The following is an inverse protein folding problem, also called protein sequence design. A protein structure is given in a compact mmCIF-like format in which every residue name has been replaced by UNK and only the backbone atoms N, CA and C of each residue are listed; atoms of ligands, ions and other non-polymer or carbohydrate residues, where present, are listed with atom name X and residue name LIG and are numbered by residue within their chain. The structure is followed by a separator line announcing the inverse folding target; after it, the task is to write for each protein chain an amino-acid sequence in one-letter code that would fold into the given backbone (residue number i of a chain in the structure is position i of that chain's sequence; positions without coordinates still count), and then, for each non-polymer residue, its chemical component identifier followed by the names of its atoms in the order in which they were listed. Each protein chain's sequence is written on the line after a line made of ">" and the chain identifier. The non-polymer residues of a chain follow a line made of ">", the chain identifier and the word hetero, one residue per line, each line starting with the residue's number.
data_IF_573240594930
#
_entry.id   IF_573240594930
#
_cell.length_a   1.000
_cell.length_b   1.000
_cell.length_c   1.000
_cell.angle_alpha   90.00
_cell.angle_beta   90.00
_cell.angle_gamma   90.00
#
_symmetry.space_group_name_H-M   'P 1'
#
loop_
_entity.id
_entity.type
_entity.pdbx_description
1 polymer ?
#
# COMPACT_ATOMS: atom_id res chain seq x y z
N UNK A 1 -1.79 -21.31 -7.69
CA UNK A 1 -1.07 -20.86 -6.34
C UNK A 1 -1.86 -20.18 -5.07
N UNK A 2 -1.22 -20.53 -3.93
CA UNK A 2 -2.06 -19.88 -2.81
C UNK A 2 -1.27 -18.68 -2.43
N UNK A 3 -1.92 -17.31 -2.21
CA UNK A 3 -1.19 -15.96 -1.61
C UNK A 3 -1.62 -15.29 -0.65
N UNK A 4 -1.07 -14.59 -0.04
CA UNK A 4 -1.79 -13.48 0.69
C UNK A 4 -1.27 -12.39 0.74
N UNK A 5 -2.29 -11.32 0.88
CA UNK A 5 -2.55 -10.07 0.91
C UNK A 5 -2.63 -9.20 2.37
N UNK A 6 -2.02 -8.62 2.69
CA UNK A 6 -1.87 -8.09 3.80
C UNK A 6 -3.00 -6.65 3.44
N UNK A 7 -3.39 -6.10 4.82
CA UNK A 7 -4.43 -4.88 4.67
C UNK A 7 -4.64 -4.27 6.03
N UNK A 8 -4.68 -2.68 5.75
CA UNK A 8 -5.57 -2.27 7.38
C UNK A 8 -6.80 -3.14 7.69
N UNK A 9 -6.84 -2.69 8.94
CA UNK A 9 -8.05 -3.38 9.90
C UNK A 9 -9.34 -3.13 9.25
N UNK A 10 -9.92 -3.54 8.89
CA UNK A 10 -11.28 -3.27 8.63
C UNK A 10 -11.40 -2.76 6.80
N UNK A 11 -11.04 -3.38 6.35
CA UNK A 11 -10.56 -3.23 4.73
C UNK A 11 -10.30 -4.43 3.82
N UNK A 12 -10.68 -5.64 4.58
CA UNK A 12 -10.58 -6.94 4.19
C UNK A 12 -11.54 -7.17 2.73
N UNK A 13 -12.20 -6.63 3.29
CA UNK A 13 -13.87 -6.73 1.92
C UNK A 13 -13.15 -5.92 0.87
N UNK A 14 -13.18 -5.07 0.83
CA UNK A 14 -12.36 -4.41 -0.34
C UNK A 14 -11.32 -4.40 -1.21
N UNK A 15 -10.38 -5.29 -0.55
CA UNK A 15 -9.10 -6.35 -1.02
C UNK A 15 -9.28 -6.73 -1.25
N UNK A 16 -10.56 -7.81 -0.81
CA UNK A 16 -11.17 -9.39 -1.55
C UNK A 16 -11.35 -9.23 -3.15
N UNK A 17 -12.73 -7.86 -2.85
CA UNK A 17 -13.22 -7.60 -3.96
C UNK A 17 -11.93 -7.46 -4.86
N UNK A 18 -10.89 -6.52 -4.97
CA UNK A 18 -9.70 -5.69 -5.86
C UNK A 18 -9.16 -7.69 -6.30
N UNK A 19 -9.12 -8.22 -5.16
CA UNK A 19 -8.04 -9.88 -5.59
C UNK A 19 -8.99 -10.39 -7.12
N UNK A 20 -10.59 -10.12 -6.27
CA UNK A 20 -11.56 -11.05 -7.73
C UNK A 20 -11.25 -10.61 -8.48
N UNK A 21 -11.36 -9.12 -8.92
CA UNK A 21 -11.31 -8.05 -10.13
C UNK A 21 -10.10 -8.38 -10.45
N UNK A 22 -8.94 -9.20 -10.10
CA UNK A 22 -7.28 -9.24 -10.46
C UNK A 22 -7.86 -11.03 -11.32
N UNK A 23 -8.69 -11.41 -10.87
CA UNK A 23 -8.71 -12.63 -11.36
C UNK A 23 -8.47 -14.30 -10.48
N UNK A 24 -8.48 -13.61 -9.21
CA UNK A 24 -8.76 -14.40 -8.21
C UNK A 24 -9.45 -15.83 -7.78
N UNK A 25 -9.12 -16.85 -7.92
CA UNK A 25 -10.37 -17.96 -7.94
C UNK A 25 -10.64 -18.25 -6.69
N UNK A 26 -10.21 -17.61 -5.66
CA UNK A 26 -10.86 -17.85 -4.30
C UNK A 26 -10.05 -16.96 -3.55
N UNK A 27 -10.90 -16.58 -2.30
CA UNK A 27 -10.75 -14.95 -1.88
C UNK A 27 -11.20 -15.71 0.07
N UNK A 28 -10.37 -15.44 0.95
CA UNK A 28 -11.07 -15.91 2.12
C UNK A 28 -10.32 -14.67 3.27
N UNK A 29 -11.17 -13.96 3.89
CA UNK A 29 -11.32 -12.66 4.58
C UNK A 29 -10.61 -13.15 6.45
N UNK A 30 -9.36 -11.98 6.27
CA UNK A 30 -8.85 -11.79 7.74
C UNK A 30 -8.95 -10.66 8.64
N UNK A 31 -8.97 -10.22 9.70
CA UNK A 31 -8.76 -9.36 10.43
C UNK A 31 -8.33 -8.46 9.67
N UNK A 32 -7.21 -9.06 9.16
CA UNK A 32 -5.93 -7.88 8.86
C UNK A 32 -5.14 -8.56 7.35
N UNK A 33 -5.80 -8.92 6.53
CA UNK A 33 -5.69 -9.21 5.32
C UNK A 33 -6.48 -10.58 4.53
N UNK A 34 -6.42 -10.89 3.83
CA UNK A 34 -7.24 -11.82 2.41
C UNK A 34 -5.94 -13.14 2.30
N UNK A 35 -6.44 -14.06 2.37
CA UNK A 35 -5.90 -15.30 1.44
C UNK A 35 -6.55 -15.48 0.73
N UNK A 36 -5.71 -15.62 -0.85
CA UNK A 36 -6.42 -15.97 -1.93
C UNK A 36 -5.62 -17.12 -3.06
N UNK A 37 -6.01 -17.15 -3.74
CA UNK A 37 -5.85 -17.97 -5.06
C UNK A 37 -5.35 -17.71 -5.84
N UNK A 38 -5.07 -18.06 -6.93
CA UNK A 38 -4.85 -17.45 -8.51
C UNK A 38 -3.16 -17.91 -9.03
N UNK A 39 -2.99 -17.37 -9.99
CA UNK A 39 -1.84 -17.47 -10.67
C UNK A 39 -0.78 -16.23 -10.35
N UNK A 40 0.28 -16.43 -10.91
CA UNK A 40 1.22 -15.08 -10.71
C UNK A 40 0.86 -14.51 -10.99
N UNK A 41 0.06 -14.31 -12.17
CA UNK A 41 -0.82 -12.90 -13.02
C UNK A 41 -1.24 -12.01 -11.76
N UNK A 42 -1.88 -12.44 -11.38
CA UNK A 42 -2.93 -11.96 -9.83
C UNK A 42 -2.02 -11.87 -8.87
N UNK A 43 -1.26 -12.21 -8.86
CA UNK A 43 -0.16 -11.67 -7.75
C UNK A 43 0.21 -10.39 -7.84
N UNK A 44 0.67 -10.37 -9.53
CA UNK A 44 1.82 -9.42 -10.02
C UNK A 44 0.76 -8.27 -10.30
N UNK A 45 -1.02 -8.61 -10.73
CA UNK A 45 -1.82 -7.66 -10.82
C UNK A 45 -1.98 -6.63 -9.23
N UNK A 46 -2.18 -7.73 -8.60
CA UNK A 46 -2.37 -7.20 -6.72
C UNK A 46 -1.04 -6.22 -6.47
N UNK A 47 0.07 -6.05 -6.36
CA UNK A 47 1.36 -5.80 -6.30
C UNK A 47 1.16 -4.22 -7.34
N UNK A 48 0.38 -4.18 -8.52
CA UNK A 48 0.54 -3.09 -9.62
C UNK A 48 -0.92 -2.16 -9.29
N UNK A 49 -1.82 -2.73 -8.84
CA UNK A 49 -3.28 -2.67 -9.12
C UNK A 49 -3.88 -2.14 -7.72
N UNK A 50 -3.44 -3.20 -6.75
CA UNK A 50 -4.34 -3.44 -5.37
C UNK A 50 -4.04 -1.69 -4.53
N UNK A 51 -5.14 -0.85 -4.46
CA UNK A 51 -5.75 0.31 -3.77
C UNK A 51 -5.44 0.24 -2.29
N UNK A 52 -5.52 -1.24 -1.84
CA UNK A 52 -5.89 -1.47 -0.33
C UNK A 52 -4.80 -2.17 0.46
N UNK A 53 -4.50 -3.31 -0.22
CA UNK A 53 -3.14 -4.18 0.15
C UNK A 53 -2.02 -3.40 0.71
N UNK A 54 -1.22 -3.48 1.65
CA UNK A 54 -0.33 -2.96 1.99
C UNK A 54 0.92 -4.21 1.74
N UNK A 55 1.33 -5.65 1.61
CA UNK A 55 1.70 -6.58 1.03
C UNK A 55 1.01 -7.54 0.10
N UNK A 56 1.86 -8.15 -0.71
CA UNK A 56 1.18 -9.13 -1.55
C UNK A 56 2.48 -10.42 -0.58
N UNK A 57 2.05 -11.48 -0.54
CA UNK A 57 3.15 -12.56 0.26
C UNK A 57 2.93 -13.74 -0.76
N UNK A 58 3.99 -14.67 -0.96
CA UNK A 58 3.89 -15.74 -1.52
C UNK A 58 4.35 -16.90 -0.31
N UNK A 59 3.27 -17.38 0.81
CA UNK A 59 3.72 -18.44 1.02
C UNK A 59 4.47 -19.71 0.46
N UNK A 60 5.48 -19.94 1.26
CA UNK A 60 6.46 -21.35 0.91
C UNK A 60 6.25 -22.52 1.65
N UNK A 61 6.64 -21.74 2.96
CA UNK A 61 5.98 -23.00 3.77
C UNK A 61 5.50 -22.47 5.56
N UNK A 62 4.72 -23.35 6.06
CA UNK A 62 4.09 -23.23 7.53
C UNK A 62 4.51 -24.27 8.20
N UNK A 63 5.37 -24.61 9.83
CA UNK A 63 5.36 -25.47 10.01
C UNK A 63 5.54 -25.01 11.73
N UNK A 64 5.80 -26.31 12.91
CA UNK A 64 5.73 -25.61 14.16
C UNK A 64 7.16 -25.09 14.49
N UNK A 65 7.05 -23.67 14.75
CA UNK A 65 8.18 -22.90 15.81
C UNK A 65 8.25 -22.95 17.05
N UNK A 66 8.50 -24.02 17.83
CA UNK A 66 7.86 -23.60 19.14
C UNK A 66 9.47 -22.77 20.02
N UNK A 67 10.46 -23.00 19.50
CA UNK A 67 11.66 -22.56 20.14
C UNK A 67 12.88 -22.08 18.35
N UNK A 68 13.79 -21.89 18.90
CA UNK A 68 14.63 -21.42 17.75
C UNK A 68 15.39 -22.34 16.74
N UNK A 69 15.53 -23.44 17.14
CA UNK A 69 15.96 -24.46 16.70
C UNK A 69 15.23 -24.90 15.37
N UNK A 70 13.65 -25.77 16.45
CA UNK A 70 12.08 -25.63 15.18
C UNK A 70 12.71 -24.45 14.35
N UNK A 71 12.71 -23.52 14.35
CA UNK A 71 12.24 -22.49 13.42
C UNK A 71 13.48 -22.27 12.81
N UNK A 72 14.48 -22.59 13.18
CA UNK A 72 15.62 -23.24 12.13
C UNK A 72 15.58 -24.10 11.06
N UNK A 73 15.34 -25.62 11.68
CA UNK A 73 15.09 -26.68 10.63
C UNK A 73 14.26 -25.95 9.59
N UNK A 74 12.92 -25.83 10.50
CA UNK A 74 11.79 -25.43 9.36
C UNK A 74 11.70 -24.28 8.56
N UNK A 75 12.95 -23.47 8.31
CA UNK A 75 13.19 -22.48 7.36
C UNK A 75 14.32 -23.34 6.66
N UNK A 76 15.08 -24.16 6.51
CA UNK A 76 16.04 -24.57 5.82
C UNK A 76 14.87 -26.42 5.21
N UNK A 77 14.02 -26.36 5.46
CA UNK A 77 13.14 -27.07 4.57
C UNK A 77 12.60 -26.70 3.17
N UNK A 78 12.29 -25.19 3.46
CA UNK A 78 12.35 -24.73 1.86
C UNK A 78 13.53 -25.09 1.26
N UNK A 79 13.25 -25.27 -0.31
CA UNK A 79 14.70 -25.17 -1.31
C UNK A 79 14.61 -23.77 -1.72
N UNK A 80 15.89 -22.88 -0.60
CA UNK A 80 15.81 -21.70 -1.33
C UNK A 80 16.72 -21.29 -2.55
N UNK A 81 17.70 -22.26 -2.69
CA UNK A 81 18.07 -22.50 -4.76
C UNK A 81 17.44 -21.80 -4.93
N UNK A 82 15.81 -22.58 -5.20
CA UNK A 82 14.93 -22.13 -6.02
C UNK A 82 14.48 -20.85 -5.72
N UNK A 83 14.70 -20.22 -5.12
CA UNK A 83 14.10 -18.48 -5.16
C UNK A 83 14.99 -17.26 -4.78
N UNK A 84 16.54 -17.56 -4.52
CA UNK A 84 17.90 -17.06 -3.93
C UNK A 84 18.77 -17.11 -5.14
N UNK A 85 18.63 -16.57 -6.23
CA UNK A 85 20.00 -16.56 -7.32
C UNK A 85 21.26 -16.42 -6.85
N UNK A 86 22.14 -16.81 -7.06
CA UNK A 86 23.78 -16.47 -6.76
C UNK A 86 23.96 -14.97 -6.86
N UNK A 87 24.41 -14.71 -6.19
CA UNK A 87 25.25 -12.97 -5.68
C UNK A 87 23.82 -12.04 -5.51
N UNK A 88 22.53 -12.98 -5.17
CA UNK A 88 21.28 -11.93 -4.88
C UNK A 88 21.49 -11.67 -3.30
N UNK A 89 20.65 -10.52 -3.18
CA UNK A 89 20.89 -9.64 -1.69
C UNK A 89 19.34 -9.94 -1.26
N UNK A 90 19.75 -10.23 -0.13
CA UNK A 90 18.68 -10.76 1.29
C UNK A 90 17.93 -10.00 1.90
N UNK A 91 17.15 -9.61 2.86
CA UNK A 91 16.28 -9.01 3.83
C UNK A 91 15.54 -10.26 4.47
N UNK A 92 15.64 -9.86 6.05
CA UNK A 92 14.84 -10.73 6.56
C UNK A 92 13.86 -9.86 7.39
N UNK A 93 12.15 -10.09 7.10
CA UNK A 93 11.37 -9.33 8.27
C UNK A 93 11.00 -10.60 8.73
N UNK A 94 10.37 -10.33 10.57
CA UNK A 94 9.78 -11.25 11.07
C UNK A 94 8.81 -10.51 12.14
N UNK A 95 7.90 -11.04 12.39
CA UNK A 95 6.63 -10.66 13.16
C UNK A 95 6.02 -11.60 13.87
N UNK A 96 5.69 -11.02 15.16
CA UNK A 96 4.92 -11.93 16.18
C UNK A 96 6.37 -12.80 17.25
N UNK A 97 6.03 -13.29 18.26
CA UNK A 97 6.82 -13.65 19.42
C UNK A 97 6.22 -14.60 19.98
N UNK A 98 6.68 -15.69 20.67
CA UNK A 98 6.65 -17.15 21.42
C UNK A 98 7.44 -16.88 22.92
N UNK A 99 6.78 -17.55 23.99
CA UNK A 99 7.34 -17.98 25.02
C UNK A 99 9.29 -18.09 24.85
N UNK A 100 9.77 -18.71 23.73
CA UNK A 100 11.03 -18.53 23.65
C UNK A 100 11.57 -18.27 22.40
N UNK A 101 10.62 -17.61 21.61
CA UNK A 101 11.59 -16.69 20.35
C UNK A 101 10.85 -15.70 20.93
N UNK A 102 11.42 -14.57 21.92
CA UNK A 102 11.04 -13.07 22.65
C UNK A 102 10.97 -11.97 21.89
N UNK A 103 11.97 -12.00 20.96
CA UNK A 103 12.71 -10.59 20.28
C UNK A 103 12.43 -11.26 18.29
N UNK A 104 11.69 -10.31 18.00
CA UNK A 104 11.89 -10.56 16.72
C UNK A 104 12.99 -9.98 15.82
N UNK A 105 13.93 -9.44 16.12
CA UNK A 105 15.11 -9.29 15.31
C UNK A 105 16.24 -10.38 15.78
N UNK A 106 15.80 -11.37 16.85
CA UNK A 106 16.72 -12.66 17.07
C UNK A 106 15.77 -13.52 15.63
N UNK A 107 14.15 -13.58 16.12
CA UNK A 107 13.67 -14.20 15.19
C UNK A 107 14.21 -13.95 13.44
N UNK A 108 14.79 -12.96 13.15
CA UNK A 108 14.84 -12.61 11.51
C UNK A 108 16.32 -12.96 11.60
N UNK A 109 17.16 -12.77 12.60
CA UNK A 109 18.47 -13.51 12.85
C UNK A 109 19.02 -14.73 12.47
N UNK A 110 17.74 -15.87 13.24
CA UNK A 110 17.69 -16.81 13.11
C UNK A 110 17.43 -17.67 11.60
N UNK A 111 16.41 -16.75 10.95
CA UNK A 111 16.00 -17.31 9.93
C UNK A 111 16.86 -17.16 8.70
N UNK A 112 17.56 -15.91 9.10
CA UNK A 112 18.70 -15.24 7.75
C UNK A 112 19.68 -16.03 7.89
N UNK A 113 20.05 -17.12 8.92
CA UNK A 113 21.06 -17.94 9.01
C UNK A 113 21.07 -19.31 8.49
N UNK A 114 19.61 -19.41 8.75
CA UNK A 114 19.09 -20.78 8.71
C UNK A 114 19.42 -20.65 6.62
N UNK A 115 18.73 -19.85 6.11
CA UNK A 115 18.77 -19.76 4.60
C UNK A 115 20.18 -19.19 3.95
N UNK A 116 21.31 -18.89 4.81
CA UNK A 116 22.64 -18.53 4.19
C UNK A 116 23.56 -19.68 4.21
N UNK A 117 23.26 -20.22 5.67
CA UNK A 117 23.87 -21.63 5.59
C UNK A 117 23.26 -22.39 4.43
N UNK A 118 21.96 -22.89 4.54
CA UNK A 118 21.76 -23.81 3.33
C UNK A 118 22.45 -23.42 1.56
N UNK A 119 21.88 -22.23 1.56
CA UNK A 119 23.00 -21.77 0.07
C UNK A 119 24.39 -21.51 -0.09
N UNK A 120 24.93 -21.50 1.31
CA UNK A 120 26.32 -21.42 1.54
C UNK A 120 26.90 -23.27 1.25
N UNK A 121 25.81 -24.50 1.81
CA UNK A 121 26.18 -25.44 1.63
C UNK A 121 26.32 -26.05 0.33
N UNK A 122 25.04 -25.18 -0.30
CA UNK A 122 24.51 -25.86 -2.02
C UNK A 122 24.82 -25.35 -3.26
N UNK A 123 25.43 -24.36 -2.89
CA UNK A 123 26.31 -23.43 -3.97
C UNK A 123 27.43 -22.72 -3.67
N UNK A 124 28.00 -22.72 -2.40
CA UNK A 124 29.29 -22.01 -2.23
C UNK A 124 28.88 -20.93 -1.75
N UNK A 125 28.00 -19.99 -2.36
CA UNK A 125 27.88 -18.66 -1.94
C UNK A 125 27.50 -17.86 -0.55
N UNK A 126 27.56 -16.78 -0.53
CA UNK A 126 26.50 -16.42 0.25
C UNK A 126 26.05 -15.01 0.08
N UNK A 127 25.01 -15.27 0.32
CA UNK A 127 23.56 -13.84 -0.26
C UNK A 127 24.82 -12.61 0.71
N UNK A 128 24.84 -11.60 0.20
CA UNK A 128 24.49 -10.32 0.55
C UNK A 128 23.44 -9.51 1.38
N UNK A 129 23.69 -8.93 3.01
CA UNK A 129 22.31 -8.64 3.51
C UNK A 129 22.31 -7.01 2.72
N UNK A 130 20.64 -6.77 2.28
CA UNK A 130 21.01 -5.65 1.49
C UNK A 130 18.89 -5.52 2.13
N UNK A 131 18.75 -4.34 3.25
CA UNK A 131 17.86 -4.09 4.40
C UNK A 131 16.79 -3.32 3.35
N UNK A 132 17.34 -2.00 2.15
CA UNK A 132 16.51 -1.34 1.95
C UNK A 132 15.80 -2.25 0.51
N UNK A 133 16.31 -2.22 -0.20
CA UNK A 133 16.20 -3.21 -2.02
C UNK A 133 17.25 -4.30 -2.15
N UNK A 134 16.73 -5.01 -0.64
CA UNK A 134 17.70 -6.75 -1.31
C UNK A 134 16.57 -7.06 -2.63
N UNK A 135 17.50 -8.09 -3.65
CA UNK A 135 17.04 -9.02 -4.43
C UNK A 135 15.74 -9.66 -3.91
N UNK A 136 15.83 -10.34 -2.58
CA UNK A 136 14.62 -11.18 -2.29
C UNK A 136 14.33 -10.74 -1.04
N UNK A 137 13.44 -10.61 -0.79
CA UNK A 137 12.74 -10.22 0.77
C UNK A 137 11.75 -11.50 1.44
N UNK A 138 12.43 -11.63 2.49
CA UNK A 138 11.78 -12.88 3.81
C UNK A 138 10.44 -12.57 4.39
N UNK A 139 9.52 -12.65 4.56
CA UNK A 139 8.54 -12.32 5.34
C UNK A 139 8.17 -13.49 6.52
N UNK A 140 8.88 -13.65 7.61
CA UNK A 140 8.41 -14.74 8.75
C UNK A 140 7.38 -14.29 10.03
N UNK A 141 6.19 -15.25 9.69
CA UNK A 141 5.45 -14.55 10.69
C UNK A 141 5.15 -15.85 11.68
N UNK A 142 5.25 -15.76 13.00
CA UNK A 142 5.15 -16.51 14.39
C UNK A 142 4.13 -16.16 14.98
N UNK A 143 2.73 -17.07 14.83
CA UNK A 143 1.21 -17.47 15.55
C UNK A 143 1.69 -18.24 16.53
N UNK A 144 1.34 -18.40 17.80
CA UNK A 144 0.83 -19.57 19.09
C UNK A 144 2.17 -20.60 18.10
N UNK A 145 3.30 -20.74 18.11
CA UNK A 145 4.29 -21.56 17.90
C UNK A 145 4.44 -22.23 16.52
N UNK A 146 3.72 -21.46 15.61
CA UNK A 146 3.98 -21.65 14.31
C UNK A 146 4.25 -20.77 13.42
N UNK A 147 4.87 -20.71 12.26
CA UNK A 147 5.81 -19.92 11.76
C UNK A 147 5.52 -20.18 10.49
N UNK A 148 4.95 -19.38 9.50
CA UNK A 148 4.80 -19.44 8.55
C UNK A 148 5.88 -18.48 7.29
N UNK A 149 6.57 -18.66 6.53
CA UNK A 149 7.86 -18.38 5.99
C UNK A 149 7.29 -17.81 4.56
N UNK A 150 7.49 -16.53 4.11
CA UNK A 150 6.89 -16.41 2.87
C UNK A 150 7.75 -15.28 1.86
N UNK A 151 7.61 -15.22 0.69
CA UNK A 151 8.36 -14.10 -0.09
C UNK A 151 7.33 -12.99 -0.19
N UNK A 152 7.98 -11.92 0.34
CA UNK A 152 7.40 -10.27 0.03
C UNK A 152 7.77 -9.48 -1.29
N UNK A 153 6.67 -10.56 -2.09
CA UNK A 153 6.52 -9.79 -3.86
C UNK A 153 6.49 -8.53 -3.61
N UNK A 154 6.03 -7.83 -2.99
CA UNK A 154 5.99 -6.12 -3.01
C UNK A 154 7.19 -5.47 -2.29
N UNK A 155 8.21 -6.14 -1.78
CA UNK A 155 9.13 -5.42 -1.06
C UNK A 155 9.12 -4.57 -0.11
N UNK A 156 8.83 -3.01 -0.74
CA UNK A 156 8.23 -2.30 0.03
C UNK A 156 6.36 -2.06 0.50
N UNK A 157 6.14 -1.39 1.93
CA UNK A 157 4.94 -1.58 1.85
C UNK A 157 3.96 -0.66 0.25
N UNK A 158 2.81 -1.42 -0.08
CA UNK A 158 2.31 -0.82 -1.48
C UNK A 158 1.85 0.31 -1.30
N UNK A 159 1.65 0.76 0.06
CA UNK A 159 0.68 2.00 0.41
C UNK A 159 2.22 3.11 -0.14
N UNK A 160 3.05 2.74 0.23
CA UNK A 160 4.42 3.84 -0.76
C UNK A 160 4.45 4.01 -2.30
N UNK A 161 3.56 4.90 -2.55
CA UNK A 161 2.89 5.38 -3.85
C UNK A 161 4.79 5.46 -4.71
N UNK A 162 5.51 6.18 -3.40
CA UNK A 162 6.59 6.98 -4.67
C UNK A 162 6.41 8.36 -4.97
N UNK A 163 5.31 8.40 -4.80
CA UNK A 163 4.80 10.05 -5.00
C UNK A 163 5.13 10.82 -3.62
N UNK A 164 4.84 10.67 -2.34
CA UNK A 164 4.63 10.95 -1.31
C UNK A 164 6.48 11.78 -1.29
N UNK A 165 6.79 13.21 -1.56
CA UNK A 165 7.86 14.05 -0.33
C UNK A 165 8.27 13.66 1.00
N UNK A 166 9.83 13.52 1.40
CA UNK A 166 10.34 13.15 2.72
C UNK A 166 9.51 14.61 3.21
N UNK A 167 9.91 13.95 4.27
CA UNK A 167 9.64 14.74 6.03
C UNK A 167 7.96 15.92 6.02
N UNK A 168 7.27 15.09 5.13
CA UNK A 168 5.82 15.10 6.16
C UNK A 168 5.62 14.53 7.10
N UNK A 169 4.85 15.43 8.22
CA UNK A 169 4.31 14.63 9.32
C UNK A 169 2.98 13.68 9.41
N UNK A 170 3.46 12.64 9.81
CA UNK A 170 2.56 11.68 9.80
C UNK A 170 1.22 11.67 9.07
N UNK A 171 1.36 11.90 7.45
CA UNK A 171 0.07 11.60 6.64
C UNK A 171 -0.67 10.64 6.80
N UNK A 172 -2.22 10.48 6.42
CA UNK A 172 -2.71 9.56 6.25
C UNK A 172 -2.22 8.60 5.20
N UNK A 173 -2.12 7.18 5.30
CA UNK A 173 -1.77 6.23 4.59
C UNK A 173 -2.30 5.80 3.32
N UNK A 174 -1.79 5.99 1.95
CA UNK A 174 -2.40 5.82 0.65
C UNK A 174 -3.48 5.09 0.65
N UNK A 175 -3.14 3.75 1.17
CA UNK A 175 -4.09 2.33 1.19
C UNK A 175 -5.17 2.75 2.18
N UNK A 176 -5.20 3.70 2.98
CA UNK A 176 -6.14 3.51 3.75
C UNK A 176 -7.36 4.92 3.28
N UNK A 177 -6.60 6.28 2.50
CA UNK A 177 -7.02 7.11 1.92
C UNK A 177 -7.93 6.51 0.57
N UNK A 178 -7.69 5.45 -0.15
CA UNK A 178 -7.88 4.70 -0.84
C UNK A 178 -9.35 3.82 -0.82
N UNK A 179 -8.90 3.28 0.25
CA UNK A 179 -9.84 2.03 1.30
C UNK A 179 -11.39 3.40 1.38
N UNK A 180 -11.03 4.46 2.01
CA UNK A 180 -12.12 4.86 2.42
C UNK A 180 -12.57 5.96 1.52
N UNK A 181 -12.18 6.36 0.47
CA UNK A 181 -12.60 6.85 -1.14
C UNK A 181 -13.84 5.77 -1.87
N UNK A 182 -13.45 4.55 -1.53
CA UNK A 182 -13.78 3.31 -1.77
C UNK A 182 -15.36 3.36 -1.34
N UNK A 183 -14.96 3.51 -0.03
CA UNK A 183 -16.18 3.40 1.03
C UNK A 183 -17.52 4.31 0.22
N UNK A 184 -16.82 5.21 0.26
CA UNK A 184 -17.58 6.89 -0.17
C UNK A 184 -18.30 6.68 -1.90
N UNK A 185 -17.81 5.53 -2.22
CA UNK A 185 -18.88 5.76 -3.57
C UNK A 185 -17.45 6.08 -4.49
N UNK A 186 -16.98 6.41 -4.14
CA UNK A 186 -15.87 7.51 -5.21
C UNK A 186 -15.83 7.13 -6.75
N UNK A 187 -15.49 5.47 -6.79
CA UNK A 187 -15.44 5.00 -8.35
C UNK A 187 -16.63 5.43 -8.70
N UNK A 188 -18.16 4.88 -8.67
CA UNK A 188 -18.90 5.29 -9.27
C UNK A 188 -19.45 7.09 -9.49
N UNK A 189 -18.96 8.38 -7.98
CA UNK A 189 -19.31 8.99 -8.53
C UNK A 189 -18.26 9.89 -9.59
N UNK A 190 -16.56 9.19 -9.99
CA UNK A 190 -16.17 9.59 -10.72
C UNK A 190 -16.59 9.10 -12.08
N UNK A 191 -16.97 8.07 -12.41
CA UNK A 191 -17.77 7.88 -13.68
C UNK A 191 -18.77 8.07 -13.78
N UNK A 192 -19.60 9.10 -13.15
CA UNK A 192 -20.78 9.67 -13.47
C UNK A 192 -20.16 11.21 -13.51
N UNK A 193 -18.75 11.13 -13.47
CA UNK A 193 -18.08 13.24 -13.90
C UNK A 193 -18.39 13.72 -12.66
N UNK A 194 -18.88 13.44 -11.39
CA UNK A 194 -18.75 13.81 -10.21
C UNK A 194 -17.27 14.69 -9.72
N UNK A 195 -17.61 15.40 -8.74
CA UNK A 195 -16.69 16.27 -8.27
C UNK A 195 -15.83 15.92 -6.59
N UNK A 196 -15.02 16.08 -6.48
CA UNK A 196 -13.68 15.81 -5.10
C UNK A 196 -13.28 17.43 -4.66
N UNK A 197 -13.60 17.25 -3.65
CA UNK A 197 -13.54 18.35 -2.50
C UNK A 197 -12.72 17.37 -1.31
N UNK A 198 -11.41 18.21 -1.17
CA UNK A 198 -10.90 18.13 0.28
C UNK A 198 -10.72 19.30 1.26
N UNK A 199 -11.28 19.49 1.76
CA UNK A 199 -11.05 21.18 2.76
C UNK A 199 -10.16 21.26 3.52
N UNK A 200 -9.19 19.98 4.01
CA UNK A 200 -8.79 20.03 4.96
C UNK A 200 -7.08 19.15 4.24
N UNK A 201 -7.27 19.21 3.03
CA UNK A 201 -5.89 18.00 2.19
C UNK A 201 -4.43 17.48 2.74
N UNK A 202 -4.17 18.76 3.80
CA UNK A 202 -2.66 18.34 4.33
C UNK A 202 -2.15 18.27 3.03
N UNK A 203 -1.29 17.21 2.99
CA UNK A 203 -0.20 16.73 1.76
C UNK A 203 -0.98 16.19 0.42
N UNK A 204 -2.54 16.32 -0.11
CA UNK A 204 -2.99 15.84 -0.53
C UNK A 204 -3.57 14.68 -1.12
N UNK A 205 -3.47 13.98 -0.05
CA UNK A 205 -3.90 12.17 -0.16
C UNK A 205 -4.98 12.14 -0.49
N UNK A 206 -6.10 12.38 -0.31
CA UNK A 206 -7.23 11.79 -0.99
C UNK A 206 -7.26 12.51 -2.27
N UNK A 207 -7.24 13.77 -2.83
CA UNK A 207 -7.26 14.27 -4.08
C UNK A 207 -6.15 13.26 -4.84
N UNK A 208 -4.94 13.00 -4.45
CA UNK A 208 -4.30 12.45 -5.61
C UNK A 208 -4.79 10.75 -6.02
N UNK A 209 -5.34 9.96 -4.56
CA UNK A 209 -5.36 8.85 -4.56
C UNK A 209 -6.91 8.73 -5.37
N UNK A 210 -7.65 9.45 -5.09
CA UNK A 210 -8.98 10.08 -5.80
C UNK A 210 -8.66 10.09 -7.35
N UNK A 211 -7.41 10.71 -7.47
CA UNK A 211 -7.27 11.07 -9.38
C UNK A 211 -7.02 9.93 -9.90
N UNK A 212 -6.04 9.25 -9.14
CA UNK A 212 -4.94 7.40 -9.58
C UNK A 212 -6.52 6.98 -9.54
N UNK A 213 -7.85 6.93 -8.70
CA UNK A 213 -8.87 5.90 -9.65
C UNK A 213 -9.71 6.83 -10.44
N UNK A 214 -9.89 7.97 -10.68
CA UNK A 214 -10.28 8.40 -11.65
C UNK A 214 -10.53 8.33 -12.70
N UNK A 215 -8.80 8.38 -12.88
CA UNK A 215 -8.26 8.62 -14.28
C UNK A 215 -7.20 7.02 -14.79
N UNK A 216 -7.78 6.02 -14.33
CA UNK A 216 -7.44 4.93 -14.29
C UNK A 216 -6.00 4.36 -13.92
N UNK A 217 -5.24 5.17 -13.18
CA UNK A 217 -4.00 4.94 -13.01
C UNK A 217 -3.15 3.97 -12.14
N UNK A 218 -2.65 3.06 -12.61
CA UNK A 218 -2.07 1.65 -11.19
C UNK A 218 -1.26 2.35 -10.31
N UNK A 219 -1.66 2.58 -9.01
CA UNK A 219 -0.79 2.81 -8.24
C UNK A 219 0.58 2.34 -8.05
N UNK A 220 0.71 0.89 -8.25
CA UNK A 220 2.25 0.32 -8.40
C UNK A 220 2.66 1.21 -9.09
N UNK A 221 2.44 1.45 -10.40
CA UNK A 221 2.96 2.54 -11.63
C UNK A 221 4.02 3.18 -11.31
N UNK A 222 3.81 4.25 -10.10
CA UNK A 222 4.82 4.90 -9.83
C UNK A 222 6.11 4.32 -8.92
N UNK A 223 6.35 3.53 -8.71
CA UNK A 223 7.28 2.77 -7.93
C UNK A 223 8.38 2.02 -8.96
N UNK A 224 9.64 2.05 -8.38
CA UNK A 224 10.52 1.93 -9.11
C UNK A 224 11.31 0.27 -8.80
N UNK A 225 10.67 -0.07 -7.55
CA UNK A 225 10.93 -1.25 -7.23
C UNK A 225 9.66 -2.16 -6.87
N UNK A 226 9.87 -3.49 -6.87
CA UNK A 226 9.03 -4.79 -5.99
C UNK A 226 10.04 -5.68 -5.86
N UNK A 227 9.53 -6.55 -4.81
CA UNK A 227 10.13 -7.83 -3.99
C UNK A 227 10.71 -8.60 -5.35
N UNK A 228 9.39 -9.12 -5.96
CA UNK A 228 9.70 -10.34 -7.13
C UNK A 228 10.65 -9.90 -8.24
N UNK A 229 11.39 -8.53 -8.12
CA UNK A 229 11.88 -8.51 -9.37
C UNK A 229 13.40 -9.04 -9.05
N UNK A 230 13.94 -9.40 -8.25
CA UNK A 230 14.82 -9.85 -8.21
C UNK A 230 14.96 -11.69 -7.41
N UNK A 231 13.50 -12.26 -7.67
CA UNK A 231 13.36 -13.45 -6.91
C UNK A 231 13.56 -14.31 -8.38
N UNK A 232 14.07 -15.64 -8.07
CA UNK A 232 14.64 -16.69 -9.34
C UNK A 232 12.92 -16.46 -10.09
N UNK A 233 12.10 -17.10 -9.56
CA UNK A 233 10.81 -17.50 -9.95
C UNK A 233 9.79 -16.38 -10.97
N UNK A 234 10.83 -15.27 -10.40
CA UNK A 234 10.21 -13.89 -11.95
C UNK A 234 10.14 -13.69 -13.43
N UNK A 235 8.80 -13.97 -13.40
CA UNK A 235 8.27 -13.85 -15.04
C UNK A 235 8.32 -12.42 -15.30
N UNK A 236 9.44 -12.07 -15.92
CA UNK A 236 9.94 -10.79 -17.07
C UNK A 236 8.42 -10.62 -18.18
N UNK A 237 8.69 -11.35 -18.69
CA UNK A 237 7.65 -10.96 -20.26
C UNK A 237 6.30 -11.00 -19.51
N UNK A 238 5.52 -11.30 -18.72
CA UNK A 238 4.22 -11.76 -17.98
C UNK A 238 4.44 -9.71 -16.88
N UNK A 239 5.39 -9.78 -16.13
CA UNK A 239 5.58 -8.46 -15.90
C UNK A 239 5.73 -7.20 -16.64
N UNK A 240 6.40 -7.64 -18.12
CA UNK A 240 6.36 -6.36 -19.57
C UNK A 240 4.86 -6.45 -19.73
N UNK A 241 4.25 -7.25 -19.86
CA UNK A 241 3.24 -7.22 -20.38
C UNK A 241 2.22 -6.30 -19.70
N UNK A 242 2.06 -6.73 -18.19
CA UNK A 242 1.33 -6.02 -17.05
C UNK A 242 1.48 -4.39 -17.02
N UNK A 243 2.49 -3.66 -16.95
CA UNK A 243 3.10 -2.75 -17.09
C UNK A 243 2.70 -1.79 -18.55
N UNK A 244 2.40 -2.32 -19.62
CA UNK A 244 2.18 -1.93 -20.73
C UNK A 244 0.09 -1.95 -20.54
N UNK A 245 -0.16 -2.99 -20.28
CA UNK A 245 -1.39 -3.05 -19.93
C UNK A 245 -1.61 -1.66 -19.32
N UNK A 246 -0.74 -1.42 -18.19
CA UNK A 246 -1.14 0.21 -17.24
C UNK A 246 -0.94 1.13 -17.62
N UNK A 247 0.03 1.61 -18.89
CA UNK A 247 0.21 2.42 -19.55
C UNK A 247 -1.02 2.78 -20.84
N UNK A 248 -1.26 1.88 -21.44
CA UNK A 248 -2.91 1.94 -22.34
C UNK A 248 -3.42 2.47 -21.54
N UNK A 249 -3.70 2.10 -20.04
CA UNK A 249 -5.46 2.19 -19.45
C UNK A 249 -5.42 3.76 -18.89
N UNK A 250 -3.80 3.80 -18.59
CA UNK A 250 -3.68 5.36 -18.24
C UNK A 250 -3.80 6.17 -19.37
N UNK A 251 -3.50 5.71 -20.27
CA UNK A 251 -3.36 6.66 -21.76
C UNK A 251 -5.02 7.19 -22.14
N UNK A 252 -5.75 5.83 -21.87
CA UNK A 252 -7.30 5.92 -22.07
C UNK A 252 -7.92 6.80 -20.96
N UNK A 253 -7.22 7.05 -19.75
CA UNK A 253 -8.22 7.88 -19.01
C UNK A 253 -7.94 8.94 -18.81
N UNK A 254 -6.70 9.43 -19.43
CA UNK A 254 -6.11 10.71 -19.46
C UNK A 254 -7.33 12.12 -20.07
N UNK A 255 -8.37 11.91 -20.88
CA UNK A 255 -8.76 12.91 -21.71
C UNK A 255 -10.45 13.31 -19.87
N UNK A 256 -10.14 12.71 -19.21
CA UNK A 256 -11.31 12.50 -18.27
C UNK A 256 -11.16 13.61 -17.27
N UNK A 257 -11.88 14.59 -17.87
CA UNK A 257 -11.77 16.07 -17.25
C UNK A 257 -13.01 15.89 -15.79
N UNK A 258 -12.48 15.77 -14.39
CA UNK A 258 -13.36 15.87 -12.95
C UNK A 258 -12.49 16.69 -12.60
N UNK A 259 -13.49 17.78 -11.83
CA UNK A 259 -12.99 18.84 -10.82
C UNK A 259 -12.18 17.92 -9.65
N UNK A 260 -11.39 18.28 -9.49
CA UNK A 260 -10.77 17.32 -7.97
C UNK A 260 -10.13 18.64 -7.44
N UNK A 261 -10.16 19.35 -6.44
CA UNK A 261 -9.38 20.10 -5.38
C UNK A 261 -9.01 19.98 -3.92
N UNK A 262 -8.31 20.22 -3.50
CA UNK A 262 -7.60 20.08 -2.23
C UNK A 262 -7.43 21.57 -1.53
N UNK A 263 -8.22 21.97 -0.36
CA UNK A 263 -7.96 23.11 0.22
C UNK A 263 -7.39 22.99 1.35
N UNK A 264 -6.03 23.42 2.07
CA UNK A 264 -5.53 24.01 3.43
C UNK A 264 -5.12 24.96 4.10
N UNK A 265 -5.06 25.66 5.16
CA UNK A 265 -4.77 26.76 5.67
C UNK A 265 -3.44 27.24 5.73
N UNK A 266 -2.63 25.68 5.42
CA UNK A 266 -1.73 25.69 5.73
C UNK A 266 -0.28 25.87 4.39
N UNK A 267 0.03 26.70 4.24
CA UNK A 267 0.60 26.70 3.03
C UNK A 267 2.21 25.90 2.85
N UNK A 268 2.60 25.30 4.17
CA UNK A 268 3.43 24.07 3.69
C UNK A 268 2.76 22.84 3.20
N UNK A 269 1.83 22.36 4.01
CA UNK A 269 0.79 21.80 3.57
C UNK A 269 0.39 21.37 1.80
N UNK A 270 -0.20 22.66 1.53
CA UNK A 270 -0.46 22.78 0.19
C UNK A 270 1.10 23.01 -1.13
N UNK A 271 2.06 23.40 -0.66
CA UNK A 271 3.22 22.85 -1.52
C UNK A 271 3.47 21.30 -1.09
N UNK A 272 3.79 20.53 0.18
CA UNK A 272 3.83 19.17 -0.29
C UNK A 272 2.60 18.67 -0.91
N UNK A 273 1.26 19.42 -0.92
CA UNK A 273 0.40 18.78 -1.72
C UNK A 273 0.13 18.84 -3.64
N UNK A 274 1.20 20.15 -3.81
CA UNK A 274 1.30 20.07 -5.51
C UNK A 274 2.80 19.37 -5.55
N UNK A 275 3.35 19.52 -4.72
CA UNK A 275 5.02 18.67 -5.33
C UNK A 275 4.70 16.78 -4.85
N UNK A 276 3.38 16.54 -4.55
CA UNK A 276 3.03 14.73 -4.66
C UNK A 276 2.15 14.82 -5.32
N UNK A 277 1.19 15.72 -6.16
CA UNK A 277 0.41 15.88 -7.37
C UNK A 277 1.83 15.47 -8.67
N UNK A 278 2.81 16.70 -8.91
CA UNK A 278 3.46 16.33 -9.93
C UNK A 278 4.51 15.29 -9.80
N UNK A 279 4.74 14.49 -8.52
CA UNK A 279 5.29 13.29 -8.50
C UNK A 279 4.61 11.97 -8.73
N UNK A 280 3.40 12.24 -8.85
CA UNK A 280 2.51 11.25 -8.93
C UNK A 280 1.85 11.47 -10.57
N UNK A 281 2.75 12.41 -11.36
CA UNK A 281 2.21 12.97 -13.06
C UNK A 281 0.65 13.41 -13.15
N UNK A 282 0.42 13.61 -12.00
CA UNK A 282 -0.86 14.68 -11.99
C UNK A 282 -1.21 16.12 -11.53
N UNK A 283 0.31 16.87 -12.76
CA UNK A 283 -0.17 17.88 -12.86
C UNK A 283 -1.04 18.62 -13.83
N UNK A 284 -1.89 19.88 -13.71
CA UNK A 284 -2.89 19.92 -14.06
C UNK A 284 -4.15 19.24 -13.99
N UNK A 285 -4.17 17.82 -13.40
CA UNK A 285 -5.11 17.19 -13.14
C UNK A 285 -6.15 17.55 -12.07
N UNK A 286 -5.76 17.82 -10.71
CA UNK A 286 -6.09 18.45 -9.96
C UNK A 286 -5.43 19.74 -9.33
N UNK A 287 -6.57 20.25 -8.65
CA UNK A 287 -5.89 22.32 -7.98
C UNK A 287 -5.66 21.65 -6.67
N UNK A 288 -4.74 22.37 -5.98
CA UNK A 288 -4.47 22.24 -4.49
C UNK A 288 -4.11 23.96 -4.40
N UNK A 289 -4.74 25.02 -3.35
CA UNK A 289 -5.01 26.24 -2.83
C UNK A 289 -5.21 26.30 -1.30
N UNK A 290 -4.05 27.25 -0.72
CA UNK A 290 -4.34 27.64 0.37
C UNK A 290 -5.13 27.80 0.18
N UNK A 291 -6.76 27.66 1.26
CA UNK A 291 -7.76 28.26 1.44
C UNK A 291 -8.54 27.88 3.29
N UNK A 292 -8.97 29.08 4.08
CA UNK A 292 -9.44 28.72 5.14
C UNK A 292 -11.11 28.33 5.33
N UNK A 293 -11.12 27.40 6.26
CA UNK A 293 -12.50 26.59 6.01
C UNK A 293 -13.87 27.60 6.35
N UNK A 294 -12.96 28.28 6.97
CA UNK A 294 -14.35 29.83 6.56
C UNK A 294 -15.14 30.45 5.72
N UNK A 295 -13.80 30.17 4.74
CA UNK A 295 -14.69 30.72 3.04
C UNK A 295 -14.92 29.18 2.67
N UNK A 296 -15.24 28.69 2.91
CA UNK A 296 -15.14 27.48 2.06
C UNK A 296 -16.59 27.43 1.32
N UNK A 297 -16.99 26.86 0.38
CA UNK A 297 -18.01 27.24 -0.56
C UNK A 297 -18.20 26.00 -1.53
N UNK A 298 -19.22 25.43 -2.04
CA UNK A 298 -19.42 25.10 -3.20
C UNK A 298 -19.30 25.43 -4.47
N UNK A 299 -17.70 25.93 -4.87
CA UNK A 299 -17.67 26.52 -6.36
C UNK A 299 -17.07 25.41 -6.92
N UNK A 300 -17.30 24.05 -7.12
CA UNK A 300 -17.22 23.08 -8.13
C UNK A 300 -18.44 22.41 -8.77
N UNK A 301 -19.92 23.55 -8.55
CA UNK A 301 -21.37 23.43 -9.01
C UNK A 301 -21.80 22.04 -9.66
N UNK A 302 -20.95 20.87 -9.26
CA UNK A 302 -21.73 19.61 -9.86
C UNK A 302 -21.92 19.19 -8.47
N UNK A 303 -22.40 17.26 -8.68
CA UNK A 303 -22.74 16.45 -7.39
C UNK A 303 -21.29 16.10 -7.63
N UNK A 304 -20.96 15.34 -6.47
CA UNK A 304 -19.41 15.09 -6.10
C UNK A 304 -19.50 14.21 -4.36
N UNK A 305 -18.29 14.68 -3.89
CA UNK A 305 -17.67 13.73 -2.89
C UNK A 305 -16.80 14.83 -1.80
N UNK A 306 -17.30 15.41 -1.35
CA UNK A 306 -16.85 15.79 -0.09
C UNK A 306 -16.21 15.08 1.00
N UNK A 307 -15.16 15.40 1.18
CA UNK A 307 -13.86 14.05 2.14
C UNK A 307 -13.08 14.98 2.63
N UNK A 308 -13.20 14.72 4.26
CA UNK A 308 -11.82 15.50 5.11
C UNK A 308 -11.23 14.11 6.07
N UNK A 309 -10.17 14.54 6.24
CA UNK A 309 -9.59 13.99 7.39
C UNK A 309 -9.24 14.76 8.17
N UNK A 310 -9.82 15.45 9.24
CA UNK A 310 -9.87 16.85 10.35
C UNK A 310 -9.02 16.44 11.40
N UNK A 311 -8.15 17.11 12.23
CA UNK A 311 -7.45 17.25 12.71
C UNK A 311 -8.03 16.37 14.24
N UNK A 312 -8.00 15.43 14.83
CA UNK A 312 -7.80 14.60 15.85
C UNK A 312 -6.43 14.63 17.03
N UNK A 313 -7.35 14.57 18.17
CA UNK A 313 -6.32 13.84 19.22
C UNK A 313 -5.33 15.22 19.94
N UNK A 314 -4.62 14.55 20.26
CA UNK A 314 -3.62 15.99 21.25
C UNK A 314 -2.42 16.47 20.34
N UNK A 315 -2.56 16.35 19.26
CA UNK A 315 -1.93 17.08 17.94
C UNK A 315 -2.30 18.84 18.06
N UNK A 316 -3.28 18.93 18.06
CA UNK A 316 -3.94 20.78 18.45
C UNK A 316 -3.96 20.68 19.69
N UNK A 317 -3.19 21.10 20.35
CA UNK A 317 -3.12 21.48 22.40
C UNK A 317 -4.08 21.87 22.95
N UNK A 318 -5.22 22.15 22.28
CA UNK A 318 -6.68 23.07 22.59
C UNK A 318 -7.87 22.40 21.91
N UNK A 319 -8.66 21.33 22.99
CA UNK A 319 -9.71 21.38 22.87
C UNK A 319 -11.33 22.21 22.01
N UNK A 320 -10.97 23.36 22.64
CA UNK A 320 -11.72 24.50 22.43
C UNK A 320 -11.39 24.41 20.54
N UNK A 321 -10.28 24.70 20.50
CA UNK A 321 -9.85 24.80 18.38
C UNK A 321 -10.40 23.72 18.07
N UNK A 322 -9.90 22.55 18.34
CA UNK A 322 -10.73 21.67 17.55
C UNK A 322 -12.39 21.63 17.79
N UNK A 323 -13.10 21.87 18.55
CA UNK A 323 -14.61 21.97 18.90
C UNK A 323 -14.67 23.30 17.71
N UNK A 324 -14.30 24.34 17.23
CA UNK A 324 -14.36 25.22 16.59
C UNK A 324 -14.07 25.11 15.02
N UNK A 325 -13.02 24.08 14.92
CA UNK A 325 -13.16 23.16 13.33
C UNK A 325 -14.04 22.29 13.32
N UNK A 326 -15.05 21.50 14.08
CA UNK A 326 -15.40 20.61 13.67
C UNK A 326 -17.04 21.34 13.71
N UNK A 327 -17.52 22.80 14.46
CA UNK A 327 -18.45 23.26 14.19
C UNK A 327 -18.62 24.53 12.75
N UNK A 328 -17.37 24.91 12.16
CA UNK A 328 -17.29 25.45 11.40
C UNK A 328 -17.84 24.49 10.36
N UNK A 329 -16.73 23.65 10.28
CA UNK A 329 -17.11 22.07 9.19
C UNK A 329 -18.55 22.00 8.75
N UNK A 330 -19.18 21.85 10.15
CA UNK A 330 -20.71 21.23 10.21
C UNK A 330 -21.43 22.37 9.58
N UNK A 331 -21.35 23.65 9.68
CA UNK A 331 -21.91 24.89 9.06
C UNK A 331 -21.75 24.79 7.59
N UNK A 332 -20.63 24.95 7.54
CA UNK A 332 -20.05 24.88 5.96
C UNK A 332 -20.68 23.89 5.27
N UNK A 333 -20.90 22.84 5.71
CA UNK A 333 -21.56 21.54 5.00
C UNK A 333 -23.08 21.88 5.01
N UNK A 334 -23.25 22.37 5.66
CA UNK A 334 -25.31 22.67 5.88
C UNK A 334 -25.57 24.03 4.71
N UNK A 335 -24.28 24.61 5.04
CA UNK A 335 -24.67 26.12 4.43
C UNK A 335 -24.40 25.85 2.81
N UNK A 336 -23.75 25.09 1.96
CA UNK A 336 -23.38 24.91 1.02
C UNK A 336 -22.66 23.55 0.06
N UNK A 337 -23.02 22.17 0.92
CA UNK A 337 -23.65 21.39 0.13
C UNK A 337 -24.91 20.38 0.69
N UNK A 338 -25.27 19.65 -0.03
CA UNK A 338 -26.33 18.92 0.14
C UNK A 338 -26.10 17.56 0.85
#
# INVERSE_FOLDING_TARGET
>A
MQFFASCPLGVADLTAAELRNFGASRTSEYKRGVQFEGTLEVAYRACLWSRTASRILLPLATFPAPDADALYAGVQSVDWTAHIAPRSTLAVEFAGTSPRISHTHFGALKTKDAIVDQLRERTGERPSIEVDRPSVRVDVRLDRERATVSLDLSGESLHRRAYRARGVAAPLKENLAAAILMRAGWPAIAEAGGALLDPMCGSGTFVIEGALMALDIAPGSLRSYFGFVGWAGHDRALWARLIEEARERREAGRNRKLAMRGYDRDAFAIRAAIENAERAKLRGVVHFERRELQVLTNDLGSRGLLIANPPYGERIGDKEALQGVYATLGEKLREHFE
#
